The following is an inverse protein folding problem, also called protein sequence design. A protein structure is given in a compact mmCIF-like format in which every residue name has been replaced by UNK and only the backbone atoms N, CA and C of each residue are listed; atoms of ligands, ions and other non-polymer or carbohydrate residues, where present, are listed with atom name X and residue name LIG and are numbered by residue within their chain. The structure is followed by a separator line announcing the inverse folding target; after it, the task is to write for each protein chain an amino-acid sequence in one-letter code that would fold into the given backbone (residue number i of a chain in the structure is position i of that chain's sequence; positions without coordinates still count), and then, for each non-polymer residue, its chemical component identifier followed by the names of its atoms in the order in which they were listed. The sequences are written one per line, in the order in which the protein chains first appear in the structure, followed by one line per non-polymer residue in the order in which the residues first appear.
data_IF_973719909085
#
_entry.id   IF_973719909085
#
_cell.length_a   1.000
_cell.length_b   1.000
_cell.length_c   1.000
_cell.angle_alpha   90.00
_cell.angle_beta   90.00
_cell.angle_gamma   90.00
#
_symmetry.space_group_name_H-M   'P 1'
#
loop_
_entity.id
_entity.type
_entity.pdbx_description
1 polymer ?
#
# COMPACT_ATOMS: atom_id res chain seq x y z
N UNK A 1 -25.49 38.43 -22.91
CA UNK A 1 -24.55 38.56 -22.13
C UNK A 1 -24.49 37.09 -21.27
N UNK A 2 -25.63 37.02 -20.87
CA UNK A 2 -26.02 35.64 -19.84
C UNK A 2 -25.67 34.43 -20.22
N UNK A 3 -25.52 33.54 -21.92
CA UNK A 3 -25.57 32.38 -22.57
C UNK A 3 -23.96 32.50 -21.92
N UNK A 4 -22.90 33.28 -22.30
CA UNK A 4 -21.59 32.67 -21.95
C UNK A 4 -21.04 32.64 -20.57
N UNK A 5 -21.99 32.92 -19.26
CA UNK A 5 -21.62 32.63 -18.09
C UNK A 5 -22.13 31.07 -17.44
N UNK A 6 -23.16 30.69 -18.55
CA UNK A 6 -24.06 29.48 -18.07
C UNK A 6 -22.99 28.43 -18.87
N UNK A 7 -22.23 28.93 -19.71
CA UNK A 7 -21.23 27.85 -20.52
C UNK A 7 -19.88 27.57 -19.60
N UNK A 8 -19.20 28.72 -18.71
CA UNK A 8 -18.27 28.32 -18.31
C UNK A 8 -18.57 27.96 -16.82
N UNK A 9 -19.94 28.37 -16.43
CA UNK A 9 -19.91 27.39 -14.72
C UNK A 9 -20.39 25.45 -15.55
N UNK A 10 -20.46 24.97 -16.85
CA UNK A 10 -20.71 23.62 -17.27
C UNK A 10 -19.10 23.19 -17.57
N UNK A 11 -18.08 23.81 -17.64
CA UNK A 11 -16.84 23.75 -17.75
C UNK A 11 -16.12 23.07 -16.56
N UNK A 12 -16.46 23.89 -15.73
CA UNK A 12 -16.03 23.86 -13.94
C UNK A 12 -16.55 22.52 -13.61
N UNK A 13 -17.84 22.12 -14.41
CA UNK A 13 -18.05 21.25 -13.06
C UNK A 13 -17.61 19.62 -13.57
N UNK A 14 -16.71 19.79 -15.01
CA UNK A 14 -16.28 18.50 -16.04
C UNK A 14 -15.03 18.41 -15.60
N UNK A 15 -14.25 18.98 -14.59
CA UNK A 15 -12.91 18.53 -14.00
C UNK A 15 -12.78 17.76 -13.03
N UNK A 16 -14.06 17.79 -11.68
CA UNK A 16 -13.87 17.34 -10.65
C UNK A 16 -14.02 15.80 -10.56
N UNK A 17 -14.40 15.03 -11.58
CA UNK A 17 -14.14 13.57 -11.60
C UNK A 17 -12.72 13.19 -11.65
N UNK A 18 -11.87 13.17 -10.37
CA UNK A 18 -10.48 12.04 -10.50
C UNK A 18 -11.15 10.91 -10.25
N UNK A 19 -10.53 10.28 -11.27
CA UNK A 19 -10.90 8.73 -11.20
C UNK A 19 -9.78 8.64 -10.21
N UNK A 20 -9.97 8.42 -8.79
CA UNK A 20 -9.27 7.55 -7.88
C UNK A 20 -8.63 6.42 -8.79
N UNK A 21 -7.18 6.29 -9.17
CA UNK A 21 -6.81 5.10 -10.11
C UNK A 21 -6.28 4.23 -8.54
N UNK A 22 -7.18 3.09 -7.89
CA UNK A 22 -6.56 2.34 -7.18
C UNK A 22 -6.54 1.28 -8.00
N UNK A 23 -4.97 1.18 -7.65
CA UNK A 23 -3.99 -0.04 -7.77
C UNK A 23 -4.61 -1.82 -7.73
N UNK A 24 -4.26 -2.69 -8.52
CA UNK A 24 -4.70 -3.75 -7.99
C UNK A 24 -3.41 -4.48 -6.95
N UNK A 25 -3.76 -4.94 -5.84
CA UNK A 25 -2.71 -6.36 -5.18
C UNK A 25 -3.71 -7.29 -4.91
N UNK A 26 -2.24 -8.27 -4.29
CA UNK A 26 -2.92 -9.26 -4.11
C UNK A 26 -1.85 -9.91 -2.82
N UNK A 27 -2.89 -10.36 -2.10
CA UNK A 27 -2.16 -11.33 -0.84
C UNK A 27 -1.54 -12.73 -1.31
N UNK A 28 -0.18 -12.36 -0.50
CA UNK A 28 0.34 -14.12 -1.04
C UNK A 28 1.19 -14.80 0.20
N UNK A 29 1.83 -15.71 0.27
CA UNK A 29 2.37 -16.75 1.14
C UNK A 29 3.52 -15.72 0.59
N UNK A 30 4.55 -16.02 1.31
CA UNK A 30 6.34 -16.14 1.27
C UNK A 30 7.00 -16.93 0.13
N UNK A 31 6.07 -18.04 0.47
CA UNK A 31 6.83 -19.46 -0.93
C UNK A 31 6.06 -19.32 -2.47
N UNK A 32 5.42 -17.94 -2.35
CA UNK A 32 4.91 -17.67 -3.74
C UNK A 32 5.55 -16.46 -4.27
N UNK A 33 6.42 -16.01 -3.33
CA UNK A 33 6.96 -15.04 -4.11
C UNK A 33 8.25 -15.12 -4.87
N UNK A 34 8.98 -14.56 -5.98
CA UNK A 34 10.52 -14.63 -6.13
C UNK A 34 11.00 -14.96 -5.33
N UNK A 35 12.74 -15.70 -5.90
CA UNK A 35 13.33 -15.92 -5.08
C UNK A 35 13.82 -14.82 -4.62
N UNK A 36 14.40 -13.86 -5.24
CA UNK A 36 14.83 -12.51 -5.05
C UNK A 36 14.66 -11.82 -3.98
N UNK A 37 12.86 -11.48 -3.97
CA UNK A 37 12.05 -11.08 -2.84
C UNK A 37 12.13 -11.74 -1.52
N UNK A 38 11.88 -13.33 -1.71
CA UNK A 38 12.41 -13.85 -0.51
C UNK A 38 13.60 -13.72 -0.01
N UNK A 39 14.78 -14.00 -0.61
CA UNK A 39 15.58 -13.32 -0.24
C UNK A 39 16.11 -12.03 0.12
N UNK A 40 15.58 -10.90 -0.22
CA UNK A 40 15.25 -9.65 0.42
C UNK A 40 14.55 -9.71 1.92
N UNK A 41 13.39 -10.28 2.01
CA UNK A 41 12.76 -10.54 3.23
C UNK A 41 13.41 -11.49 4.28
N UNK A 42 14.38 -12.16 3.81
CA UNK A 42 15.33 -12.94 4.64
C UNK A 42 16.20 -12.11 5.50
N UNK A 43 16.62 -11.29 4.86
CA UNK A 43 18.02 -10.00 5.11
C UNK A 43 17.34 -9.43 6.32
N UNK A 44 15.78 -8.25 5.93
CA UNK A 44 14.93 -7.65 7.16
C UNK A 44 14.81 -8.41 8.26
N UNK A 45 15.01 -7.04 9.44
CA UNK A 45 14.63 -7.95 10.79
C UNK A 45 13.02 -8.30 10.68
N UNK A 46 12.44 -8.57 11.39
CA UNK A 46 11.20 -9.49 11.33
C UNK A 46 9.85 -8.64 11.48
N UNK A 47 10.01 -7.64 12.01
CA UNK A 47 8.80 -6.57 12.42
C UNK A 47 9.40 -5.08 12.21
N UNK A 48 7.81 -4.96 11.78
CA UNK A 48 7.61 -3.98 10.91
C UNK A 48 7.06 -3.78 9.41
N UNK A 49 7.09 -2.72 8.50
CA UNK A 49 6.45 -2.72 7.73
C UNK A 49 7.78 -2.33 6.51
N UNK A 50 8.29 -2.73 5.89
CA UNK A 50 9.06 -3.24 4.80
C UNK A 50 8.37 -3.44 2.94
N UNK A 51 8.72 -2.51 2.35
CA UNK A 51 8.79 -2.80 1.19
C UNK A 51 10.04 -3.20 -0.10
N UNK A 52 9.73 -3.64 -1.01
CA UNK A 52 10.61 -3.79 -2.00
C UNK A 52 10.05 -3.55 -3.57
N UNK A 53 10.80 -2.34 -4.32
CA UNK A 53 10.58 -2.52 -5.56
C UNK A 53 11.08 -3.13 -6.79
N UNK A 54 10.39 -3.04 -8.13
CA UNK A 54 11.17 -3.70 -8.63
C UNK A 54 10.80 -2.46 -10.25
N UNK A 55 11.75 -1.60 -10.24
CA UNK A 55 11.27 -1.27 -11.36
C UNK A 55 11.97 -2.01 -13.28
N UNK A 56 11.98 -3.04 -13.33
CA UNK A 56 11.99 -3.81 -14.10
C UNK A 56 10.80 -4.63 -14.31
N UNK A 57 10.09 -4.87 -13.48
CA UNK A 57 8.73 -5.48 -12.97
C UNK A 57 7.52 -4.83 -12.87
N UNK A 58 7.99 -3.37 -12.94
CA UNK A 58 6.94 -2.73 -12.41
C UNK A 58 5.77 -3.45 -11.15
N UNK A 59 6.79 -3.83 -9.86
CA UNK A 59 5.93 -4.46 -9.27
C UNK A 59 6.58 -3.84 -7.72
N UNK A 60 5.75 -3.41 -6.89
CA UNK A 60 6.45 -3.30 -5.00
C UNK A 60 5.75 -4.19 -4.69
N UNK A 61 6.42 -4.85 -3.24
CA UNK A 61 5.68 -6.01 -2.90
C UNK A 61 6.13 -5.57 -1.28
N UNK A 62 4.90 -5.33 -0.19
CA UNK A 62 4.90 -5.06 0.60
C UNK A 62 5.05 -6.02 1.73
N UNK A 63 5.40 -5.74 2.77
CA UNK A 63 5.93 -6.85 3.80
C UNK A 63 5.41 -6.31 5.29
N UNK A 64 4.55 -6.55 5.72
CA UNK A 64 3.84 -6.16 7.14
C UNK A 64 4.16 -7.25 8.67
N UNK A 65 4.14 -6.97 9.47
CA UNK A 65 4.84 -7.87 10.68
C UNK A 65 4.43 -7.10 11.66
N UNK A 66 3.28 -7.52 11.82
CA UNK A 66 2.55 -6.72 13.31
C UNK A 66 3.40 -7.52 14.85
N UNK A 67 4.43 -8.74 15.05
CA UNK A 67 4.11 -9.72 15.66
C UNK A 67 4.72 -8.65 17.32
N UNK A 68 5.39 -7.90 17.00
CA UNK A 68 5.96 -6.70 18.49
C UNK A 68 4.86 -5.86 18.36
N UNK A 69 3.85 -5.52 17.51
CA UNK A 69 2.81 -4.34 17.89
C UNK A 69 1.36 -4.95 18.80
N UNK A 70 1.95 -5.96 19.72
CA UNK A 70 1.28 -6.60 20.89
C UNK A 70 0.05 -7.52 20.21
N UNK A 71 -1.10 -7.10 20.64
CA UNK A 71 -2.46 -7.80 20.14
C UNK A 71 -3.12 -6.74 18.78
N UNK A 72 -1.96 -6.36 18.47
CA UNK A 72 -2.56 -6.01 16.76
C UNK A 72 -2.02 -6.74 15.44
N UNK A 73 -3.29 -6.72 15.03
CA UNK A 73 -3.34 -7.06 13.76
C UNK A 73 -3.40 -6.30 12.28
N UNK A 74 -3.23 -6.75 10.85
CA UNK A 74 -3.74 -6.17 10.01
C UNK A 74 -4.97 -6.55 9.29
N UNK A 75 -6.20 -5.52 9.07
CA UNK A 75 -7.50 -5.72 9.45
C UNK A 75 -7.76 -5.72 7.66
N UNK A 76 -6.79 -4.45 6.93
CA UNK A 76 -6.99 -3.92 5.92
C UNK A 76 -6.26 -3.64 5.01
N UNK A 77 -5.94 -3.73 3.78
CA UNK A 77 -4.79 -3.18 3.16
C UNK A 77 -5.59 -2.92 1.72
N UNK A 78 -5.30 -1.36 1.70
CA UNK A 78 -4.94 -1.00 -0.31
C UNK A 78 -4.03 -0.07 -0.63
N UNK A 79 -3.97 0.14 -1.98
CA UNK A 79 -2.84 0.54 -2.82
C UNK A 79 -3.61 1.78 -3.44
N UNK A 80 -2.85 3.18 -4.18
CA UNK A 80 -3.62 4.07 -4.41
C UNK A 80 -2.60 4.63 -5.19
N UNK A 81 -2.38 5.58 -6.09
CA UNK A 81 -1.57 6.73 -6.58
C UNK A 81 -2.46 7.48 -6.90
N UNK A 82 -1.78 8.92 -6.28
CA UNK A 82 -1.59 10.58 -6.64
C UNK A 82 -0.55 10.69 -7.27
N UNK A 83 -0.49 11.56 -8.71
CA UNK A 83 0.34 11.70 -9.18
C UNK A 83 1.67 11.02 -9.66
N UNK A 84 2.90 11.22 -9.09
CA UNK A 84 4.03 10.39 -8.83
C UNK A 84 4.37 9.70 -7.58
N UNK A 85 2.88 9.68 -6.74
CA UNK A 85 3.25 8.58 -5.68
C UNK A 85 2.40 7.41 -5.34
N UNK A 86 3.20 6.37 -4.62
CA UNK A 86 2.55 5.42 -4.68
C UNK A 86 2.17 5.47 -3.26
N UNK A 87 0.88 5.23 -2.72
CA UNK A 87 0.35 5.17 -0.99
C UNK A 87 0.18 3.57 -0.72
N UNK A 88 0.48 3.11 0.27
CA UNK A 88 0.21 1.73 0.82
C UNK A 88 -0.49 1.86 2.20
N UNK A 89 -1.82 1.66 2.39
CA UNK A 89 -2.58 2.22 3.41
C UNK A 89 -3.37 0.73 4.16
N UNK A 90 -2.76 0.47 5.25
CA UNK A 90 -3.46 -0.52 6.10
C UNK A 90 -4.08 -0.40 7.39
N UNK A 91 -4.79 -0.81 8.09
CA UNK A 91 -5.47 -0.75 9.38
C UNK A 91 -5.33 -2.03 10.06
N UNK A 92 -4.94 -1.17 11.39
CA UNK A 92 -4.62 -2.14 12.79
C UNK A 92 -5.82 -2.19 13.38
N UNK A 93 -6.35 -3.14 13.66
CA UNK A 93 -7.16 -3.59 15.20
C UNK A 93 -6.30 -4.48 16.27
N UNK A 94 -7.14 -4.07 17.76
CA UNK A 94 -6.28 -5.16 18.79
C UNK A 94 -7.58 -5.86 19.36
N UNK A 95 -7.03 -7.09 19.50
CA UNK A 95 -7.96 -7.99 20.04
C UNK A 95 -8.23 -8.31 21.21
N UNK A 96 -9.08 -8.05 21.85
CA UNK A 96 -9.06 -8.06 23.68
C UNK A 96 -8.84 -10.05 23.81
N UNK A 97 -9.44 -10.97 23.52
CA UNK A 97 -9.52 -12.28 23.90
C UNK A 97 -8.72 -13.32 22.78
N UNK A 98 -7.68 -13.45 23.02
CA UNK A 98 -6.59 -14.77 22.93
C UNK A 98 -6.68 -15.98 22.31
N UNK A 99 -8.32 -15.92 21.80
CA UNK A 99 -8.68 -17.70 21.30
C UNK A 99 -8.65 -17.52 19.78
N UNK A 100 -8.23 -16.64 19.05
CA UNK A 100 -7.87 -16.78 17.85
C UNK A 100 -6.29 -16.58 17.36
N UNK A 101 -5.82 -17.36 16.20
CA UNK A 101 -4.59 -18.14 15.47
C UNK A 101 -4.39 -16.40 14.64
N UNK A 102 -3.78 -15.51 15.65
CA UNK A 102 -3.57 -14.07 14.77
C UNK A 102 -2.66 -14.63 13.72
N UNK A 103 -2.65 -14.22 12.49
CA UNK A 103 -1.78 -14.20 11.17
C UNK A 103 -1.48 -12.71 11.58
N UNK A 104 0.14 -12.43 12.03
CA UNK A 104 1.07 -11.25 11.87
C UNK A 104 1.61 -10.98 10.60
N UNK A 105 2.54 -12.03 9.63
CA UNK A 105 2.94 -11.77 8.36
C UNK A 105 2.02 -11.66 7.84
N UNK A 106 1.97 -10.60 6.78
CA UNK A 106 0.98 -10.62 5.66
C UNK A 106 2.00 -10.21 4.25
N UNK A 107 2.34 -10.63 3.26
CA UNK A 107 3.17 -9.86 1.82
C UNK A 107 2.53 -9.53 0.56
N UNK A 108 1.76 -8.08 0.43
CA UNK A 108 0.85 -7.82 -0.59
C UNK A 108 1.63 -7.35 -2.04
N UNK A 109 1.82 -8.12 -2.97
CA UNK A 109 2.38 -8.05 -3.99
C UNK A 109 1.68 -7.07 -5.35
N UNK A 110 2.20 -5.83 -5.40
CA UNK A 110 1.36 -4.80 -6.21
C UNK A 110 1.41 -4.96 -7.46
N UNK A 111 0.86 -4.91 -8.58
CA UNK A 111 1.24 -4.45 -9.56
C UNK A 111 0.82 -3.23 -10.23
N UNK A 112 1.97 -2.14 -10.15
CA UNK A 112 2.40 -0.53 -10.70
C UNK A 112 1.91 -0.49 -12.28
N UNK A 113 0.93 0.38 -12.59
CA UNK A 113 1.04 0.90 -13.77
C UNK A 113 1.62 1.49 -14.33
N UNK A 114 2.40 2.61 -13.83
CA UNK A 114 3.83 3.03 -13.71
C UNK A 114 5.13 3.28 -12.71
N UNK A 115 6.38 3.92 -13.19
CA UNK A 115 7.07 3.60 -11.90
C UNK A 115 6.57 5.19 -11.27
N UNK A 116 7.09 4.69 -10.35
CA UNK A 116 6.52 5.77 -8.76
C UNK A 116 8.17 7.10 -8.29
N UNK A 117 7.86 7.92 -7.89
CA UNK A 117 8.67 8.42 -7.57
C UNK A 117 8.81 8.69 -5.93
N UNK A 118 7.80 8.51 -5.56
CA UNK A 118 7.94 8.42 -4.13
C UNK A 118 6.88 7.32 -3.21
N UNK A 119 6.98 6.60 -2.70
CA UNK A 119 6.42 5.87 -2.18
C UNK A 119 5.62 6.62 -0.64
N UNK A 120 4.61 6.76 -0.21
CA UNK A 120 4.40 6.81 1.54
C UNK A 120 3.39 5.48 1.82
N UNK A 121 3.52 5.41 3.17
CA UNK A 121 2.69 4.76 3.82
C UNK A 121 2.02 5.07 4.87
N UNK A 122 0.86 4.61 5.09
CA UNK A 122 -0.32 5.15 5.84
C UNK A 122 -1.08 4.25 6.46
N UNK A 123 -1.10 4.47 7.97
CA UNK A 123 -1.43 3.11 9.00
C UNK A 123 -2.24 3.74 9.80
N UNK A 124 -3.90 3.39 9.78
CA UNK A 124 -4.54 3.44 10.29
C UNK A 124 -5.05 5.09 10.21
N UNK A 125 -4.99 5.40 8.93
CA UNK A 125 -5.68 6.60 8.06
C UNK A 125 -4.23 8.00 8.55
N UNK A 126 -3.12 7.65 9.24
CA UNK A 126 -1.76 8.61 9.46
C UNK A 126 -0.35 8.29 8.68
N UNK A 127 -0.11 9.21 8.10
CA UNK A 127 1.37 8.81 7.42
C UNK A 127 2.67 8.13 8.63
N UNK A 128 2.50 7.45 8.20
CA UNK A 128 4.07 6.92 9.16
C UNK A 128 5.27 6.61 8.08
N UNK A 129 6.33 5.49 8.33
CA UNK A 129 7.73 5.40 7.90
C UNK A 129 7.55 3.71 7.66
N UNK A 130 8.52 3.15 6.03
CA UNK A 130 8.50 2.25 6.42
C UNK A 130 10.04 1.85 7.12
N UNK A 131 10.65 0.71 7.46
CA UNK A 131 11.37 0.36 8.36
C UNK A 131 12.65 0.05 7.13
N UNK A 132 12.22 -0.81 6.51
CA UNK A 132 13.35 -1.14 5.03
C UNK A 132 12.73 -0.81 3.87
N UNK A 133 13.48 0.07 3.07
CA UNK A 133 12.99 0.03 1.70
C UNK A 133 14.22 -0.49 0.80
N UNK A 134 13.95 -1.43 -0.22
CA UNK A 134 14.66 -2.24 -1.13
C UNK A 134 14.49 -2.10 -2.59
N UNK A 135 15.04 -1.80 -3.48
CA UNK A 135 15.36 -1.13 -5.24
C UNK A 135 15.93 -3.02 -5.42
#
# INVERSE_FOLDING_TARGET
MKFRLVLLLLIGFGLLVGCNNSLSFEEKERADLDADTQNFFSLVDSDGVHVRTSAENHEAVVYINTSNMGDEYVTDFDVYAEDSTLFFSYKTESVSDSSEKLVHEHYYVVNQDQSYETLRLIENGEETYFDTLGY
#
